data_IF_952351957381
#
_entry.id   IF_952351957381
#
_cell.length_a   1.000
_cell.length_b   1.000
_cell.length_c   1.000
_cell.angle_alpha   90.00
_cell.angle_beta   90.00
_cell.angle_gamma   90.00
#
_symmetry.space_group_name_H-M   'P 1'
#
loop_
_entity.id
_entity.type
_entity.pdbx_description
1 polymer ?
#
# COMPACT_ATOMS: atom_id res chain seq x y z
N UNK A 1 5.71 41.75 5.77
CA UNK A 1 4.33 41.51 5.23
C UNK A 1 4.21 39.95 5.46
N UNK A 2 2.93 39.50 5.96
CA UNK A 2 2.11 38.29 7.06
C UNK A 2 1.49 37.64 5.51
N UNK A 3 1.85 36.57 5.82
CA UNK A 3 0.52 35.71 5.57
C UNK A 3 1.36 33.70 5.37
N UNK A 4 0.82 33.10 6.55
CA UNK A 4 1.16 31.73 6.25
C UNK A 4 0.16 31.18 5.42
N UNK A 5 0.16 30.77 4.35
CA UNK A 5 -0.81 29.92 3.59
C UNK A 5 -1.11 28.73 4.53
N UNK A 6 -1.54 28.07 5.68
CA UNK A 6 -2.18 26.74 6.14
C UNK A 6 -3.06 26.19 5.03
N UNK A 7 -2.43 25.78 3.63
CA UNK A 7 -3.27 24.75 2.99
C UNK A 7 -4.25 23.96 3.82
N UNK A 8 -5.41 23.85 4.14
CA UNK A 8 -6.39 23.11 5.01
C UNK A 8 -6.07 21.89 4.91
N UNK A 9 -5.71 21.00 5.94
CA UNK A 9 -6.28 19.97 6.08
C UNK A 9 -7.39 19.53 6.24
N UNK A 10 -8.50 18.81 4.81
CA UNK A 10 -9.45 18.53 4.65
C UNK A 10 -9.64 17.27 5.56
N UNK A 11 -10.41 17.78 7.02
CA UNK A 11 -10.61 16.73 8.04
C UNK A 11 -11.43 15.31 7.23
N UNK A 12 -10.93 14.73 6.42
CA UNK A 12 -11.56 13.19 6.08
C UNK A 12 -11.74 12.71 7.56
N UNK A 13 -12.98 12.19 8.25
CA UNK A 13 -12.67 11.16 9.08
C UNK A 13 -11.76 10.52 9.17
N UNK A 14 -10.57 9.95 9.54
CA UNK A 14 -9.45 9.52 9.77
C UNK A 14 -9.26 8.07 9.14
N UNK A 15 -10.21 7.65 8.87
CA UNK A 15 -10.24 5.97 7.97
C UNK A 15 -11.40 5.03 7.47
N UNK A 16 -12.03 6.18 7.25
CA UNK A 16 -12.83 5.38 6.14
C UNK A 16 -12.92 6.40 4.37
N UNK A 17 -12.22 4.69 3.51
CA UNK A 17 -12.79 5.13 2.29
C UNK A 17 -13.78 4.79 1.58
N UNK A 18 -14.51 5.30 0.48
CA UNK A 18 -15.49 5.27 0.14
C UNK A 18 -15.55 4.36 -1.02
N UNK A 19 -16.03 3.59 -1.24
CA UNK A 19 -15.99 2.86 -2.42
C UNK A 19 -17.18 3.28 -3.75
N UNK A 20 -16.94 3.59 -4.90
CA UNK A 20 -17.94 3.34 -5.74
C UNK A 20 -17.72 2.26 -6.80
N UNK A 21 -18.88 1.33 -6.58
CA UNK A 21 -18.92 -0.16 -7.13
C UNK A 21 -19.79 0.09 -8.51
N UNK A 22 -19.82 -0.42 -9.35
CA UNK A 22 -20.64 -0.87 -10.49
C UNK A 22 -21.13 -2.11 -10.31
N UNK A 23 -22.38 -2.68 -10.38
CA UNK A 23 -23.02 -4.13 -10.07
C UNK A 23 -23.93 -4.22 -11.08
N UNK A 24 -24.05 -5.58 -12.13
CA UNK A 24 -25.34 -6.00 -12.53
C UNK A 24 -26.21 -5.89 -11.72
N UNK A 25 -27.42 -5.65 -12.89
CA UNK A 25 -28.42 -5.50 -12.22
C UNK A 25 -29.35 -6.33 -11.42
N UNK A 26 -29.21 -7.67 -12.12
CA UNK A 26 -29.44 -8.98 -10.95
C UNK A 26 -29.12 -9.36 -9.62
N UNK A 27 -27.73 -8.72 -10.14
CA UNK A 27 -26.70 -8.99 -8.41
C UNK A 27 -27.44 -7.57 -7.68
N UNK A 28 -27.62 -6.41 -8.58
CA UNK A 28 -28.30 -5.82 -7.26
C UNK A 28 -29.32 -5.86 -6.65
N UNK A 29 -30.30 -6.63 -7.48
CA UNK A 29 -31.40 -7.03 -7.01
C UNK A 29 -31.73 -8.38 -5.98
N UNK A 30 -30.76 -8.89 -6.30
CA UNK A 30 -30.40 -10.39 -4.94
C UNK A 30 -29.68 -9.66 -3.91
N UNK A 31 -28.61 -8.66 -4.19
CA UNK A 31 -28.10 -7.91 -2.81
C UNK A 31 -29.44 -7.12 -1.99
N UNK A 32 -30.32 -6.31 -2.67
CA UNK A 32 -31.20 -5.52 -2.18
C UNK A 32 -32.99 -6.36 -1.20
N UNK A 33 -32.80 -7.41 -1.90
CA UNK A 33 -33.25 -8.74 -1.17
C UNK A 33 -33.09 -9.21 -0.22
N UNK A 34 -31.56 -9.41 -0.29
CA UNK A 34 -31.17 -10.22 0.89
C UNK A 34 -31.07 -9.11 2.31
N UNK A 35 -30.43 -7.82 1.79
CA UNK A 35 -30.58 -6.78 2.94
C UNK A 35 -31.95 -6.63 3.11
N UNK A 36 -33.32 -6.54 2.84
CA UNK A 36 -34.71 -6.79 2.85
C UNK A 36 -34.75 -7.94 4.05
N UNK A 37 -34.39 -8.95 3.40
CA UNK A 37 -34.65 -10.08 4.61
C UNK A 37 -33.80 -9.85 6.01
N UNK A 38 -32.54 -9.44 5.47
CA UNK A 38 -31.95 -9.26 7.19
C UNK A 38 -32.25 -8.16 8.07
N UNK A 39 -33.23 -7.25 7.20
CA UNK A 39 -33.74 -5.79 7.83
C UNK A 39 -31.68 -4.69 7.76
N UNK A 40 -30.80 -5.01 7.06
CA UNK A 40 -29.98 -4.25 7.14
C UNK A 40 -29.83 -3.78 4.97
N UNK A 41 -29.31 -2.65 5.48
CA UNK A 41 -28.37 -2.29 4.21
C UNK A 41 -27.70 -2.75 2.79
N UNK A 42 -27.99 -2.23 1.99
CA UNK A 42 -26.97 -2.88 0.60
C UNK A 42 -25.79 -2.57 0.91
N UNK A 43 -25.48 -1.53 1.76
CA UNK A 43 -23.92 -0.99 1.87
C UNK A 43 -23.25 -2.10 3.01
N UNK A 44 -24.28 -2.03 4.19
CA UNK A 44 -23.80 -3.55 5.15
C UNK A 44 -23.49 -4.93 4.77
N UNK A 45 -24.30 -5.45 3.87
CA UNK A 45 -23.98 -6.21 3.47
C UNK A 45 -22.43 -6.68 2.46
N UNK A 46 -22.51 -5.41 1.15
CA UNK A 46 -21.16 -5.07 0.97
C UNK A 46 -20.22 -5.41 1.69
N UNK A 47 -20.03 -4.47 2.79
CA UNK A 47 -18.80 -4.66 3.52
C UNK A 47 -19.10 -6.06 4.52
N UNK A 48 -20.15 -6.41 4.76
CA UNK A 48 -20.25 -7.77 4.95
C UNK A 48 -19.04 -9.07 4.25
N UNK A 49 -19.48 -8.90 3.11
CA UNK A 49 -19.38 -9.81 2.06
C UNK A 49 -17.88 -9.90 1.71
N UNK A 50 -17.09 -8.44 1.67
CA UNK A 50 -16.01 -7.64 1.62
C UNK A 50 -15.34 -8.57 2.56
N UNK A 51 -15.57 -8.54 3.97
CA UNK A 51 -14.89 -8.41 4.88
C UNK A 51 -14.50 -10.32 5.25
N UNK A 52 -15.61 -11.13 4.61
CA UNK A 52 -15.32 -13.01 4.40
C UNK A 52 -15.02 -12.90 3.79
N UNK A 53 -14.93 -12.34 2.28
CA UNK A 53 -14.27 -13.03 1.41
C UNK A 53 -12.31 -12.91 1.55
N UNK A 54 -12.28 -11.45 2.62
CA UNK A 54 -10.80 -11.35 3.20
C UNK A 54 -10.23 -12.24 3.64
N UNK A 55 -11.55 -12.35 5.23
CA UNK A 55 -11.35 -13.55 5.68
C UNK A 55 -10.65 -14.82 5.03
N UNK A 56 -11.92 -15.71 4.05
CA UNK A 56 -11.39 -16.88 3.80
C UNK A 56 -10.03 -17.01 2.62
N UNK A 57 -9.65 -15.53 2.11
CA UNK A 57 -8.46 -15.35 1.69
C UNK A 57 -7.22 -15.73 2.46
N UNK A 58 -7.76 -15.07 3.63
CA UNK A 58 -6.40 -15.14 4.96
C UNK A 58 -6.05 -16.69 4.99
N UNK A 59 -7.13 -17.39 5.57
CA UNK A 59 -7.32 -19.16 5.50
C UNK A 59 -6.76 -20.10 4.67
N UNK A 60 -6.45 -19.08 2.81
CA UNK A 60 -6.05 -20.03 1.89
C UNK A 60 -4.36 -20.01 1.59
N UNK A 61 -3.79 -20.06 2.03
CA UNK A 61 -2.48 -20.96 2.61
C UNK A 61 -1.48 -20.50 1.06
N UNK A 62 -2.28 -20.44 -0.20
CA UNK A 62 -1.79 -20.38 -1.28
C UNK A 62 -1.83 -18.88 -2.12
N UNK A 63 -2.16 -18.12 -0.97
CA UNK A 63 -2.47 -16.96 -0.95
C UNK A 63 -1.01 -15.91 0.09
N UNK A 64 -1.07 -17.15 1.40
CA UNK A 64 0.22 -16.70 2.09
C UNK A 64 1.48 -16.85 1.59
N UNK A 65 1.38 -18.21 0.51
CA UNK A 65 2.84 -18.30 -0.35
C UNK A 65 2.94 -17.08 -1.20
N UNK A 66 2.38 -16.82 -1.57
CA UNK A 66 2.24 -15.15 -2.80
C UNK A 66 3.02 -13.86 -1.97
N UNK A 67 2.20 -13.89 -0.80
CA UNK A 67 2.10 -12.49 0.03
C UNK A 67 3.88 -12.40 0.62
N UNK A 68 4.14 -13.95 0.75
CA UNK A 68 5.92 -14.06 1.40
C UNK A 68 6.84 -13.75 0.07
N UNK A 69 6.47 -13.84 -0.86
CA UNK A 69 6.82 -13.81 -2.41
C UNK A 69 6.92 -12.51 -3.01
N UNK A 70 5.92 -11.81 -2.64
CA UNK A 70 5.64 -10.30 -2.54
C UNK A 70 6.50 -9.27 -2.14
N UNK A 71 6.30 -9.72 -0.60
CA UNK A 71 7.26 -9.19 1.10
C UNK A 71 8.31 -9.50 0.68
N UNK A 72 9.23 -10.69 -0.03
CA UNK A 72 10.93 -10.79 -0.06
C UNK A 72 11.28 -10.43 -1.79
N UNK A 73 10.51 -9.75 -2.48
CA UNK A 73 10.49 -8.83 -3.26
C UNK A 73 10.86 -7.23 -3.32
N UNK A 74 10.09 -6.60 -2.60
CA UNK A 74 9.72 -5.72 -1.40
C UNK A 74 11.37 -5.20 -0.79
N UNK A 75 11.61 -6.36 -0.18
CA UNK A 75 12.33 -6.09 0.83
C UNK A 75 14.46 -6.30 0.26
N UNK A 76 13.86 -7.15 -1.39
CA UNK A 76 15.41 -7.17 -2.17
C UNK A 76 15.08 -5.78 -2.78
N UNK A 77 13.89 -5.08 -3.53
CA UNK A 77 13.98 -3.39 -3.83
C UNK A 77 14.32 -2.91 -2.72
N UNK A 78 13.60 -2.79 -1.72
CA UNK A 78 14.29 -1.69 -0.60
C UNK A 78 16.24 -2.16 -0.36
N UNK A 79 16.11 -3.02 -0.41
CA UNK A 79 17.77 -3.50 0.17
C UNK A 79 18.73 -3.05 -1.10
N UNK A 80 18.36 -2.91 -1.97
CA UNK A 80 18.89 -2.69 -3.34
C UNK A 80 19.08 -1.04 -3.30
N UNK A 81 17.75 -0.53 -3.19
CA UNK A 81 18.11 1.31 -2.78
C UNK A 81 18.77 1.42 -1.94
N UNK A 82 18.69 1.11 -0.72
CA UNK A 82 19.87 1.18 0.42
C UNK A 82 21.01 1.54 0.12
N UNK A 83 21.67 0.04 -0.84
CA UNK A 83 22.46 0.15 -1.01
C UNK A 83 23.39 1.26 -1.78
N UNK A 84 22.28 1.27 -3.02
CA UNK A 84 22.80 2.56 -4.33
C UNK A 84 22.80 4.05 -3.44
N UNK A 85 21.84 4.23 -1.94
CA UNK A 85 21.67 5.63 -1.37
C UNK A 85 23.11 5.45 -0.42
N UNK A 86 23.32 4.25 0.09
CA UNK A 86 24.99 3.97 0.77
C UNK A 86 25.93 4.22 -0.44
N UNK A 87 25.91 3.87 -1.73
CA UNK A 87 26.99 4.58 -2.64
C UNK A 87 27.19 5.82 -2.62
N UNK A 88 26.10 6.05 -3.16
CA UNK A 88 25.97 7.34 -3.09
C UNK A 88 26.74 7.87 -2.20
N UNK A 89 25.88 8.52 -1.30
CA UNK A 89 26.48 8.83 0.26
C UNK A 89 27.92 8.79 1.46
N UNK A 90 28.17 7.74 0.35
CA UNK A 90 29.28 6.71 1.44
C UNK A 90 30.88 6.70 0.27
N UNK A 91 30.67 7.15 -0.70
CA UNK A 91 32.36 6.76 -0.88
C UNK A 91 33.06 8.13 -1.59
N UNK A 92 33.21 8.73 -0.54
CA UNK A 92 33.86 10.51 -1.08
C UNK A 92 35.32 10.31 -0.13
N UNK A 93 35.43 9.17 0.99
CA UNK A 93 36.49 8.94 1.79
C UNK A 93 37.92 8.10 1.44
N UNK A 94 38.02 7.17 0.11
CA UNK A 94 39.32 6.35 0.27
C UNK A 94 39.55 6.63 -1.58
N UNK A 95 39.98 7.44 -1.97
CA UNK A 95 40.54 7.52 -2.99
C UNK A 95 41.36 9.17 -3.19
N UNK A 96 42.36 9.74 -2.08
CA UNK A 96 42.55 10.55 -1.79
C UNK A 96 43.81 10.08 -0.96
N UNK A 97 45.09 9.58 -1.50
CA UNK A 97 46.37 9.69 -1.26
C UNK A 97 47.53 9.36 -2.83
N UNK A 98 48.19 10.48 -2.60
CA UNK A 98 48.65 10.99 -3.83
C UNK A 98 49.83 10.47 -4.71
N UNK A 99 49.58 10.99 -5.74
CA UNK A 99 50.78 10.78 -6.88
C UNK A 99 52.09 11.27 -6.41
N UNK A 100 52.90 10.28 -5.44
CA UNK A 100 54.30 10.79 -5.87
C UNK A 100 55.04 10.65 -6.96
N UNK A 101 55.19 11.68 -7.19
CA UNK A 101 56.19 11.89 -8.44
C UNK A 101 58.11 11.70 -8.16
N UNK A 102 58.90 11.11 -9.08
CA UNK A 102 60.30 11.20 -9.33
C UNK A 102 60.73 9.78 -9.17
N UNK A 103 61.32 9.18 -9.99
CA UNK A 103 62.90 9.97 -11.07
C UNK A 103 63.94 9.43 -10.37
N UNK A 104 64.36 8.32 -10.87
CA UNK A 104 65.60 8.49 -11.07
C UNK A 104 66.68 6.96 -11.64
#
# INVERSE_FOLDING_TARGET
MTTPTTGGDRQNPAGVKTLAIRLEPDVHTQLTLIAQLRGSTITDEIRKALMAHIAGIKENTDLASQAESALAEIDREAAARREAIAHLFGNDQEAAKPRAARGR
#
